data_IF_649620341677
#
_entry.id   IF_649620341677
#
_cell.length_a   1.000
_cell.length_b   1.000
_cell.length_c   1.000
_cell.angle_alpha   90.00
_cell.angle_beta   90.00
_cell.angle_gamma   90.00
#
_symmetry.space_group_name_H-M   'P 1'
#
loop_
_entity.id
_entity.type
_entity.pdbx_description
1 polymer ?
#
# COMPACT_ATOMS: atom_id res chain seq x y z
N UNK A 1 -60.89 -19.12 19.15
CA UNK A 1 -60.41 -18.72 18.16
C UNK A 1 -58.75 -18.13 17.92
N UNK A 2 -57.97 -19.06 17.92
CA UNK A 2 -56.31 -18.69 17.38
C UNK A 2 -56.00 -17.30 17.02
N UNK A 3 -55.32 -16.45 17.23
CA UNK A 3 -54.97 -15.59 16.73
C UNK A 3 -53.35 -15.94 15.60
N UNK A 4 -52.90 -16.31 14.87
CA UNK A 4 -52.14 -16.57 14.63
C UNK A 4 -51.24 -15.25 14.04
N UNK A 5 -50.27 -14.78 14.42
CA UNK A 5 -49.12 -13.34 14.76
C UNK A 5 -47.99 -13.88 13.36
N UNK A 6 -48.41 -12.88 12.21
CA UNK A 6 -47.61 -13.39 11.34
C UNK A 6 -46.43 -12.45 11.57
N UNK A 7 -45.22 -13.05 12.01
CA UNK A 7 -43.80 -12.41 12.02
C UNK A 7 -43.14 -11.84 11.01
N UNK A 8 -43.84 -10.51 9.91
CA UNK A 8 -42.36 -10.27 9.06
C UNK A 8 -41.10 -9.81 9.08
N UNK A 9 -40.37 -10.84 8.83
CA UNK A 9 -38.66 -10.44 8.78
C UNK A 9 -38.29 -9.85 7.52
N UNK A 10 -38.09 -8.48 7.41
CA UNK A 10 -37.85 -7.74 6.42
C UNK A 10 -36.11 -8.02 7.12
N UNK A 11 -35.66 -8.94 6.13
CA UNK A 11 -34.12 -9.23 5.86
C UNK A 11 -33.91 -7.63 4.77
N UNK A 12 -32.89 -6.85 5.46
CA UNK A 12 -32.36 -6.05 4.92
C UNK A 12 -31.16 -6.28 4.56
N UNK A 13 -31.29 -6.65 2.93
CA UNK A 13 -30.01 -7.23 1.92
C UNK A 13 -28.94 -5.92 2.08
N UNK A 14 -28.24 -6.07 3.33
CA UNK A 14 -27.23 -4.50 2.47
C UNK A 14 -26.45 -5.14 1.45
N UNK A 15 -26.48 -4.30 0.44
CA UNK A 15 -25.41 -4.33 -0.45
C UNK A 15 -24.40 -4.01 -0.22
N UNK A 16 -23.55 -4.86 0.58
CA UNK A 16 -22.30 -4.51 0.85
C UNK A 16 -21.06 -5.06 -0.55
N UNK A 17 -21.23 -3.86 -1.52
CA UNK A 17 -20.58 -3.64 -2.92
C UNK A 17 -19.18 -3.87 -2.45
N UNK A 18 -18.70 -5.59 -2.66
CA UNK A 18 -17.38 -5.97 -2.78
C UNK A 18 -16.24 -4.71 -2.91
N UNK A 19 -15.94 -4.68 -2.92
CA UNK A 19 -14.67 -3.19 -3.36
C UNK A 19 -13.64 -3.69 -4.49
N UNK A 20 -13.52 -3.43 -5.58
CA UNK A 20 -12.83 -4.19 -7.01
C UNK A 20 -11.56 -4.10 -6.75
N UNK A 21 -10.63 -4.62 -6.06
CA UNK A 21 -9.21 -4.51 -5.97
C UNK A 21 -8.57 -4.28 -7.49
N UNK A 22 -9.81 -4.87 -8.15
CA UNK A 22 -8.97 -4.48 -10.01
C UNK A 22 -8.92 -3.10 -10.60
N UNK A 23 -9.18 -2.43 -9.47
CA UNK A 23 -8.77 -0.69 -9.64
C UNK A 23 -6.98 -0.40 -9.97
N UNK A 24 -6.24 -1.36 -8.85
CA UNK A 24 -4.71 -1.59 -8.37
C UNK A 24 -4.29 -2.71 -9.70
N UNK A 25 -3.72 -1.58 -10.42
CA UNK A 25 -2.95 -1.69 -11.59
C UNK A 25 -1.77 -2.94 -11.22
N UNK A 26 -1.16 -3.86 -11.21
CA UNK A 26 -0.30 -5.19 -11.12
C UNK A 26 1.37 -4.43 -12.10
N UNK A 27 1.67 -3.70 -11.63
CA UNK A 27 3.21 -3.77 -11.77
C UNK A 27 4.36 -4.31 -11.21
N UNK A 28 5.38 -3.66 -11.94
CA UNK A 28 7.14 -4.71 -11.84
C UNK A 28 8.10 -3.26 -11.79
N UNK A 29 9.49 -3.62 -10.84
CA UNK A 29 10.08 -2.71 -11.70
C UNK A 29 11.48 -3.73 -11.38
N UNK A 30 12.35 -3.45 -12.29
CA UNK A 30 13.63 -4.44 -12.20
C UNK A 30 14.24 -3.11 -12.05
N UNK A 31 15.74 -3.48 -11.28
CA UNK A 31 16.53 -2.95 -10.40
C UNK A 31 17.97 -4.01 -11.22
N UNK A 32 18.88 -4.19 -12.38
CA UNK A 32 19.55 -5.44 -11.97
C UNK A 32 19.43 -6.41 -12.35
N UNK A 33 19.45 -7.35 -11.19
CA UNK A 33 18.92 -8.55 -11.48
C UNK A 33 17.29 -8.89 -10.10
N UNK A 34 17.70 -7.83 -9.60
CA UNK A 34 16.04 -7.47 -8.72
C UNK A 34 14.69 -7.27 -9.31
N UNK A 35 13.90 -7.72 -8.47
CA UNK A 35 12.38 -7.39 -9.19
C UNK A 35 11.64 -6.90 -7.90
N UNK A 36 10.90 -5.79 -7.83
CA UNK A 36 9.95 -5.35 -6.94
C UNK A 36 8.54 -5.58 -7.36
N UNK A 37 7.77 -6.19 -7.42
CA UNK A 37 6.44 -5.91 -7.41
C UNK A 37 5.31 -5.43 -6.47
N UNK A 38 4.31 -4.99 -7.57
CA UNK A 38 3.66 -3.51 -6.77
C UNK A 38 2.51 -3.44 -6.92
N UNK A 39 1.37 -3.28 -6.79
CA UNK A 39 0.25 -2.63 -7.11
C UNK A 39 0.21 -1.37 -6.46
N UNK A 40 -0.69 -0.47 -7.79
CA UNK A 40 -0.63 1.07 -7.74
C UNK A 40 -2.21 1.50 -8.13
N UNK A 41 -2.76 2.01 -7.53
CA UNK A 41 -3.95 3.13 -7.24
C UNK A 41 -3.79 4.14 -7.78
N UNK A 42 -3.74 4.63 -8.98
CA UNK A 42 -4.12 6.14 -9.85
C UNK A 42 -5.56 7.21 -9.14
N UNK A 43 -4.90 8.19 -9.13
CA UNK A 43 -5.92 9.46 -8.45
C UNK A 43 -6.95 9.43 -9.84
N UNK A 44 -8.19 9.76 -8.79
CA UNK A 44 -9.49 9.53 -9.45
C UNK A 44 -9.49 10.68 -10.38
N UNK A 45 -10.55 10.45 -11.36
CA UNK A 45 -9.87 11.80 -12.35
C UNK A 45 -8.75 12.03 -12.77
N UNK A 46 -8.04 11.24 -12.82
CA UNK A 46 -6.56 11.61 -13.54
C UNK A 46 -6.25 12.57 -14.55
N UNK A 47 -5.57 13.54 -14.19
CA UNK A 47 -5.16 14.55 -15.14
C UNK A 47 -3.69 14.67 -15.13
N UNK A 48 -2.57 13.89 -16.11
CA UNK A 48 -1.75 14.10 -16.37
C UNK A 48 -0.75 15.58 -16.07
N UNK A 49 -1.15 16.92 -16.10
CA UNK A 49 -0.68 17.92 -16.47
C UNK A 49 -1.24 18.71 -14.32
N UNK A 50 -1.54 17.56 -13.48
CA UNK A 50 -1.95 17.83 -12.44
C UNK A 50 -0.86 16.76 -11.20
N UNK A 51 -0.33 17.60 -10.05
CA UNK A 51 0.41 17.00 -9.49
C UNK A 51 -0.65 16.65 -8.00
N UNK A 52 -0.24 15.25 -7.56
CA UNK A 52 -0.84 14.56 -6.67
C UNK A 52 -0.17 13.89 -5.62
N UNK A 53 -0.61 13.75 -4.57
CA UNK A 53 -0.18 12.85 -3.32
C UNK A 53 0.48 11.74 -3.49
N UNK A 54 1.18 11.19 -2.69
CA UNK A 54 2.30 9.64 -2.96
C UNK A 54 1.23 8.75 -1.56
N UNK A 55 1.13 8.10 -1.51
CA UNK A 55 0.53 6.69 -0.29
C UNK A 55 1.38 5.53 -0.58
N UNK A 56 2.52 5.55 0.30
CA UNK A 56 3.35 4.12 0.50
C UNK A 56 2.55 3.57 1.43
N UNK A 57 2.21 2.19 1.11
CA UNK A 57 1.76 1.03 2.40
C UNK A 57 2.67 0.30 2.27
N UNK A 58 3.08 -0.46 3.28
CA UNK A 58 3.73 -1.72 3.91
C UNK A 58 3.00 -2.59 4.25
N UNK A 59 3.22 -3.91 3.54
CA UNK A 59 2.04 -4.74 4.20
C UNK A 59 2.71 -5.47 5.39
N UNK A 60 2.02 -6.39 6.06
CA UNK A 60 2.63 -7.32 6.70
C UNK A 60 2.80 -8.62 6.87
N UNK A 61 3.58 -9.20 7.61
CA UNK A 61 4.44 -10.29 7.37
C UNK A 61 3.58 -11.64 6.25
N UNK A 62 2.55 -11.44 7.00
CA UNK A 62 1.54 -12.91 6.39
C UNK A 62 1.30 -12.68 5.10
N UNK A 63 1.48 -11.26 4.00
CA UNK A 63 1.30 -10.65 2.75
C UNK A 63 2.58 -10.90 1.73
N UNK A 64 3.46 -11.61 2.58
CA UNK A 64 4.95 -11.39 1.74
C UNK A 64 4.74 -12.91 0.65
N UNK A 65 5.27 -12.56 -0.70
CA UNK A 65 5.32 -13.26 -1.27
C UNK A 65 5.97 -12.35 -2.42
N UNK A 66 5.60 -13.16 -4.29
CA UNK A 66 6.11 -13.10 -5.35
C UNK A 66 4.54 -13.23 -6.01
N UNK A 67 3.54 -13.41 -5.57
CA UNK A 67 1.78 -13.47 -6.24
C UNK A 67 1.08 -11.92 -6.72
N UNK A 68 2.15 -11.22 -6.35
CA UNK A 68 1.74 -9.64 -6.89
C UNK A 68 -0.14 -9.57 -6.80
N UNK A 69 -0.46 -10.15 -5.13
CA UNK A 69 -1.79 -10.17 -5.25
C UNK A 69 -2.16 -10.38 -3.78
N UNK A 70 -1.32 -10.29 -2.30
CA UNK A 70 -1.40 -10.85 -1.26
C UNK A 70 -1.19 -9.61 -0.44
N UNK A 71 -0.59 -8.42 -0.64
CA UNK A 71 -0.19 -7.11 -0.38
C UNK A 71 -1.71 -6.22 -0.53
N UNK A 72 -2.60 -6.80 -0.76
CA UNK A 72 -3.72 -5.93 -1.17
C UNK A 72 -4.87 -6.61 0.14
N UNK A 73 -4.83 -7.55 0.97
CA UNK A 73 -5.46 -8.07 1.64
C UNK A 73 -6.00 -7.54 2.82
N UNK A 74 -4.82 -6.66 3.35
CA UNK A 74 -4.79 -5.56 4.64
C UNK A 74 -5.14 -4.25 3.92
N UNK A 75 -5.64 -3.12 4.62
CA UNK A 75 -5.98 -1.52 3.90
C UNK A 75 -6.02 -1.37 2.68
N UNK A 76 -6.12 -1.85 1.30
CA UNK A 76 -6.55 -1.45 0.08
C UNK A 76 -7.46 -1.47 -0.02
N UNK A 77 -8.88 -1.78 0.58
CA UNK A 77 -9.55 -1.49 0.65
C UNK A 77 -10.25 -0.15 1.39
N UNK A 78 -9.35 0.52 1.88
CA UNK A 78 -9.47 1.98 2.96
C UNK A 78 -9.32 2.72 1.87
N UNK A 79 -8.48 2.66 0.93
CA UNK A 79 -8.38 3.86 -0.37
C UNK A 79 -9.01 3.68 -1.11
N UNK A 80 -10.09 2.63 -1.42
CA UNK A 80 -11.21 2.46 -2.25
C UNK A 80 -12.54 3.16 -2.21
N UNK A 81 -11.89 3.22 -0.44
CA UNK A 81 -13.64 3.75 -0.31
C UNK A 81 -13.82 5.55 -1.13
N UNK A 82 -14.90 5.24 -1.75
CA UNK A 82 -15.55 6.96 -2.28
C UNK A 82 -14.93 8.20 -1.32
N UNK A 83 -15.44 8.32 -0.02
CA UNK A 83 -15.43 9.17 0.14
C UNK A 83 -13.38 9.50 0.80
N UNK A 84 -13.15 8.31 1.06
CA UNK A 84 -11.42 8.80 1.69
C UNK A 84 -10.55 8.85 0.11
N UNK A 85 -11.27 8.27 -1.03
CA UNK A 85 -10.59 8.76 -2.62
C UNK A 85 -10.86 10.14 -2.69
N UNK A 86 -11.87 10.89 -2.48
CA UNK A 86 -12.22 12.30 -2.79
C UNK A 86 -11.34 13.14 -1.81
N UNK A 87 -11.46 12.57 -0.94
CA UNK A 87 -10.59 13.80 0.61
C UNK A 87 -8.95 13.25 -0.14
N UNK A 88 -8.68 12.39 -0.36
CA UNK A 88 -7.16 11.80 -0.35
C UNK A 88 -6.57 11.36 -1.78
N UNK A 89 -7.32 12.42 -2.87
CA UNK A 89 -7.04 12.00 -3.90
C UNK A 89 -5.41 11.80 -4.51
N UNK A 90 -5.08 10.41 -4.42
CA UNK A 90 -3.38 10.01 -4.32
C UNK A 90 -2.89 9.23 -5.38
N UNK A 91 -1.98 8.84 -5.95
CA UNK A 91 -1.57 7.86 -6.08
C UNK A 91 -0.74 6.72 -5.03
N UNK A 92 -1.51 5.77 -4.28
CA UNK A 92 -1.26 4.56 -3.65
C UNK A 92 -1.00 3.35 -4.42
N UNK A 93 0.53 3.22 -3.16
CA UNK A 93 0.99 2.05 -3.82
C UNK A 93 1.28 1.01 -2.71
N UNK A 94 1.10 -0.30 -3.33
CA UNK A 94 1.39 -1.24 -2.77
C UNK A 94 2.24 -2.41 -2.66
N UNK A 95 3.85 -1.76 -2.15
CA UNK A 95 4.84 -2.73 -3.06
C UNK A 95 4.84 -4.68 -2.28
N UNK A 96 5.35 -5.60 -2.79
CA UNK A 96 5.58 -6.42 -2.09
C UNK A 96 7.01 -7.03 -1.62
N UNK A 97 6.93 -7.49 -0.54
CA UNK A 97 8.00 -8.19 0.32
C UNK A 97 8.10 -9.93 -0.44
N UNK A 98 9.45 -10.01 -1.25
CA UNK A 98 9.56 -11.55 -1.27
C UNK A 98 9.24 -12.39 0.17
N UNK A 99 9.24 -13.62 -0.02
CA UNK A 99 8.42 -14.44 1.24
C UNK A 99 9.51 -14.88 2.30
N UNK A 100 10.88 -14.56 1.64
CA UNK A 100 12.42 -14.54 2.37
C UNK A 100 12.60 -13.46 2.66
N UNK A 101 12.06 -12.31 2.80
CA UNK A 101 12.54 -10.74 3.20
C UNK A 101 11.69 -10.06 3.92
N UNK A 102 12.00 -8.58 4.24
CA UNK A 102 10.52 -8.22 5.27
C UNK A 102 11.31 -6.35 5.12
N UNK A 103 10.19 -5.58 5.47
CA UNK A 103 10.82 -4.88 5.42
C UNK A 103 11.59 -3.99 6.56
N UNK A 104 13.12 -3.76 6.50
CA UNK A 104 13.43 -3.70 7.78
C UNK A 104 14.67 -3.32 7.51
N UNK A 105 15.97 -3.71 8.56
CA UNK A 105 16.95 -3.95 7.88
C UNK A 105 17.33 -5.36 8.03
N UNK A 106 18.69 -5.52 7.36
CA UNK A 106 19.13 -7.19 7.11
C UNK A 106 19.00 -8.16 7.66
N UNK A 107 19.43 -7.23 9.39
CA UNK A 107 19.73 -8.04 10.50
C UNK A 107 18.16 -7.47 11.62
N UNK A 108 17.04 -8.51 11.37
CA UNK A 108 15.43 -7.56 12.08
C UNK A 108 15.91 -7.59 13.30
N UNK A 109 17.00 -7.77 14.23
CA UNK A 109 16.67 -8.27 15.73
C UNK A 109 18.19 -6.86 15.80
N UNK A 110 18.55 -6.32 14.89
CA UNK A 110 19.50 -5.00 15.00
C UNK A 110 18.76 -3.52 14.53
N UNK A 111 18.52 -3.00 15.55
CA UNK A 111 18.10 -1.37 15.61
C UNK A 111 19.51 -0.97 15.93
N UNK A 112 20.31 -0.37 14.46
CA UNK A 112 21.61 0.54 14.86
C UNK A 112 21.64 1.27 13.88
N UNK A 113 22.19 2.58 13.91
CA UNK A 113 22.57 2.98 12.65
C UNK A 113 23.65 2.50 11.56
N UNK A 114 24.33 1.94 11.31
CA UNK A 114 25.14 1.09 11.18
C UNK A 114 24.51 -0.41 9.89
N UNK A 115 23.27 -0.91 10.18
CA UNK A 115 22.81 -1.38 9.68
C UNK A 115 22.11 -1.79 8.51
N UNK A 116 22.67 -1.96 7.08
CA UNK A 116 22.38 -2.18 6.01
C UNK A 116 20.80 -2.67 6.44
N UNK A 117 20.20 -2.12 5.32
CA UNK A 117 19.12 -2.33 5.26
C UNK A 117 18.32 -3.90 4.05
N UNK A 118 17.75 -4.69 3.87
CA UNK A 118 16.93 -5.32 3.29
C UNK A 118 16.78 -5.50 2.17
N UNK A 119 16.88 -6.34 1.15
CA UNK A 119 16.51 -5.92 -0.39
C UNK A 119 15.77 -5.46 -0.61
N UNK A 120 14.28 -6.08 0.06
CA UNK A 120 12.81 -5.84 0.00
C UNK A 120 12.86 -3.80 0.40
N UNK A 121 13.41 -3.85 1.28
CA UNK A 121 13.70 -1.94 1.90
C UNK A 121 14.39 -1.44 0.77
N UNK A 122 15.50 -1.72 0.43
CA UNK A 122 16.18 -1.14 -0.52
C UNK A 122 15.58 -0.78 -2.15
N UNK A 123 14.85 -2.03 -2.39
CA UNK A 123 14.16 -1.63 -3.90
C UNK A 123 13.40 -0.78 -3.54
N UNK A 124 12.61 -0.85 -2.13
CA UNK A 124 11.03 0.18 -2.44
C UNK A 124 11.94 1.83 -2.31
N UNK A 125 12.75 2.20 -1.62
CA UNK A 125 13.89 3.10 -2.06
C UNK A 125 13.79 3.48 -3.00
N UNK A 126 14.82 2.72 -3.76
CA UNK A 126 15.29 3.29 -4.99
C UNK A 126 14.06 3.21 -5.72
N UNK A 127 12.61 2.57 -5.90
CA UNK A 127 11.50 2.69 -6.38
C UNK A 127 11.30 4.21 -6.25
N UNK A 128 10.60 4.25 -5.03
CA UNK A 128 10.42 5.53 -4.63
C UNK A 128 10.85 6.63 -4.71
N UNK A 129 12.22 6.55 -4.69
CA UNK A 129 13.38 7.52 -5.56
C UNK A 129 13.04 8.45 -6.74
N UNK A 130 12.90 7.24 -7.78
CA UNK A 130 12.47 6.81 -9.19
C UNK A 130 11.13 7.97 -9.23
N UNK A 131 10.19 7.10 -8.54
CA UNK A 131 8.39 7.39 -8.62
C UNK A 131 8.39 8.65 -7.99
N UNK A 132 8.86 9.79 -7.38
CA UNK A 132 8.45 11.26 -6.78
C UNK A 132 8.74 11.69 -7.72
N UNK A 133 10.30 11.79 -8.55
CA UNK A 133 10.38 12.44 -9.64
C UNK A 133 9.81 13.00 -11.11
N UNK A 134 8.54 12.13 -10.71
CA UNK A 134 7.83 12.48 -11.87
C UNK A 134 6.41 13.07 -11.54
N UNK A 135 6.39 14.03 -12.59
CA UNK A 135 5.44 15.50 -13.05
C UNK A 135 4.57 15.69 -12.37
N UNK A 136 3.91 14.20 -12.18
CA UNK A 136 2.54 13.87 -11.60
C UNK A 136 2.17 13.90 -10.23
N UNK A 137 3.70 14.51 -9.92
CA UNK A 137 4.12 14.40 -8.24
C UNK A 137 3.93 14.79 -7.12
N UNK A 138 3.20 15.45 -6.38
CA UNK A 138 3.61 16.41 -5.39
C UNK A 138 4.25 15.67 -4.39
N UNK A 139 5.94 16.23 -4.89
CA UNK A 139 7.05 16.04 -3.92
C UNK A 139 6.96 15.97 -2.27
N UNK A 140 6.40 17.33 -2.37
CA UNK A 140 5.64 17.63 -0.57
C UNK A 140 4.54 17.09 0.16
N UNK A 141 4.02 15.70 -0.60
CA UNK A 141 2.89 15.41 0.10
C UNK A 141 3.33 13.75 -0.67
N UNK A 142 4.47 13.23 0.15
CA UNK A 142 4.70 12.00 0.18
C UNK A 142 3.99 10.87 1.67
N UNK A 143 3.39 10.24 1.76
CA UNK A 143 3.28 9.44 2.95
C UNK A 143 3.63 8.16 3.01
N UNK A 144 3.70 7.73 3.87
CA UNK A 144 3.92 6.01 4.27
C UNK A 144 3.50 5.55 5.61
N UNK A 145 2.74 4.53 5.35
CA UNK A 145 2.10 3.72 6.41
C UNK A 145 2.44 2.23 6.47
N UNK A 146 2.14 1.53 7.30
CA UNK A 146 2.03 -0.06 7.31
C UNK A 146 1.23 -0.98 8.56
N UNK A 147 1.18 -1.56 8.09
CA UNK A 147 0.75 -2.59 9.06
C UNK A 147 1.49 -3.87 9.82
N UNK A 148 1.44 -4.06 10.63
CA UNK A 148 2.42 -5.48 11.61
C UNK A 148 3.86 -4.97 11.09
N UNK A 149 4.69 -6.06 10.43
CA UNK A 149 5.70 -5.64 9.90
C UNK A 149 6.05 -4.57 9.05
N UNK A 150 5.24 -4.33 8.09
CA UNK A 150 4.81 -2.93 7.27
C UNK A 150 4.84 -1.64 8.70
N UNK A 151 4.59 -1.59 9.46
CA UNK A 151 4.05 -0.71 10.75
C UNK A 151 6.04 -0.43 11.16
N UNK A 152 6.77 -1.32 11.72
CA UNK A 152 8.18 -1.50 11.46
C UNK A 152 9.14 -1.19 10.70
N UNK A 153 8.54 -1.29 9.19
CA UNK A 153 9.05 -1.00 8.00
C UNK A 153 8.86 0.73 7.67
N UNK A 154 7.92 0.93 8.51
CA UNK A 154 7.14 2.65 8.51
C UNK A 154 8.47 3.19 8.98
N UNK A 155 8.61 3.00 10.22
CA UNK A 155 9.78 3.41 11.59
C UNK A 155 11.32 3.55 10.35
N UNK A 156 11.60 2.41 9.51
CA UNK A 156 13.02 2.02 9.46
C UNK A 156 12.91 3.09 8.05
N UNK A 157 12.08 3.60 7.06
CA UNK A 157 12.19 3.96 6.02
C UNK A 157 12.21 5.23 6.41
N UNK A 158 11.32 5.89 7.16
CA UNK A 158 11.63 7.33 7.57
C UNK A 158 12.76 7.57 8.41
N UNK A 159 13.50 6.74 9.10
CA UNK A 159 15.30 6.64 9.50
C UNK A 159 15.94 6.65 8.68
N UNK A 160 15.43 5.91 7.40
CA UNK A 160 16.24 6.09 6.01
C UNK A 160 15.97 6.89 5.49
N UNK A 161 15.47 7.78 5.18
CA UNK A 161 15.36 9.02 4.43
C UNK A 161 14.01 10.21 4.76
N UNK A 162 14.42 10.41 5.97
CA UNK A 162 13.53 10.96 6.54
C UNK A 162 13.17 12.52 5.37
N UNK A 163 13.71 12.29 4.62
CA UNK A 163 13.41 13.84 3.73
C UNK A 163 12.85 13.72 2.70
N UNK A 164 12.23 12.28 2.74
CA UNK A 164 11.28 11.81 1.76
C UNK A 164 9.75 12.17 1.89
N UNK A 165 9.29 11.80 2.84
CA UNK A 165 7.75 11.64 3.82
C UNK A 165 7.82 12.82 4.62
#
# INVERSE_FOLDING_TARGET
>A
MKKLSFFLIVFMVNNLSAQDLSQYKKEKIVFETDTLNYRILKPLNYNPSKQYPVHLFLHGAGERGNDNKSQLVHGAKLFLKKENREQFNSWVIFPQAPKNDWWGYKDPYKFAYNVKESNAMSLVIKFMDEFIKREDVNQNKVYVSGLSMGGMGTFVILNLRPEMF
#
